data_IF_497059591434
#
_entry.id   IF_497059591434
#
_cell.length_a   1.000
_cell.length_b   1.000
_cell.length_c   1.000
_cell.angle_alpha   90.00
_cell.angle_beta   90.00
_cell.angle_gamma   90.00
#
_symmetry.space_group_name_H-M   'P 1'
#
loop_
_entity.id
_entity.type
_entity.pdbx_description
1 polymer ?
#
# COMPACT_ATOMS: atom_id res chain seq x y z
N UNK A 1 -6.12 -20.69 6.86
CA UNK A 1 -5.11 -21.65 6.09
C UNK A 1 -4.26 -21.03 5.48
N UNK A 2 -2.57 -20.81 5.69
CA UNK A 2 -1.98 -19.79 5.15
C UNK A 2 -1.73 -20.27 3.83
N UNK A 3 -2.06 -19.29 2.96
CA UNK A 3 -1.21 -19.69 1.31
C UNK A 3 -0.11 -19.99 1.10
N UNK A 4 0.45 -20.71 1.01
CA UNK A 4 2.01 -21.20 1.01
C UNK A 4 2.27 -20.88 -0.52
N UNK A 5 2.57 -19.23 -0.80
CA UNK A 5 2.83 -19.26 -2.83
C UNK A 5 4.54 -18.43 -2.52
N UNK A 6 5.01 -19.72 -3.78
CA UNK A 6 6.55 -19.45 -3.46
C UNK A 6 6.81 -18.59 -4.88
N UNK A 7 7.67 -17.68 -4.47
CA UNK A 7 8.57 -17.13 -5.59
C UNK A 7 9.03 -17.81 -7.10
N UNK A 8 8.82 -18.48 -7.38
CA UNK A 8 9.12 -19.49 -7.88
C UNK A 8 7.82 -20.12 -8.66
N UNK A 9 6.43 -20.11 -8.34
CA UNK A 9 5.08 -19.97 -8.55
C UNK A 9 4.96 -18.95 -9.25
N UNK A 10 5.06 -17.97 -8.81
CA UNK A 10 4.94 -16.79 -9.23
C UNK A 10 5.68 -15.91 -10.10
N UNK A 11 6.83 -16.60 -10.77
CA UNK A 11 8.10 -16.24 -11.44
C UNK A 11 7.27 -17.24 -12.74
N UNK A 12 6.55 -18.53 -13.08
CA UNK A 12 6.45 -19.60 -13.63
C UNK A 12 5.17 -18.75 -14.26
N UNK A 13 4.32 -18.05 -13.50
CA UNK A 13 2.73 -17.94 -13.96
C UNK A 13 3.20 -15.70 -14.46
N UNK A 14 4.53 -15.43 -14.46
CA UNK A 14 4.60 -14.00 -15.16
C UNK A 14 4.42 -14.16 -16.75
N UNK A 15 3.63 -12.98 -17.39
CA UNK A 15 3.60 -12.69 -18.46
C UNK A 15 5.06 -12.12 -19.03
N UNK A 16 4.71 -12.68 -20.21
CA UNK A 16 6.77 -12.30 -20.71
C UNK A 16 6.65 -11.05 -20.90
N UNK A 17 7.71 -10.45 -20.30
CA UNK A 17 8.53 -9.55 -20.19
C UNK A 17 9.78 -9.04 -20.94
N UNK A 18 9.41 -7.77 -21.47
CA UNK A 18 10.50 -7.69 -23.02
C UNK A 18 11.73 -7.11 -22.14
N UNK A 19 11.89 -6.06 -21.74
CA UNK A 19 12.50 -5.31 -20.97
C UNK A 19 13.19 -6.08 -19.80
N UNK A 20 14.45 -6.46 -19.60
CA UNK A 20 15.36 -7.04 -18.68
C UNK A 20 15.03 -6.13 -17.70
N UNK A 21 15.41 -4.85 -17.55
CA UNK A 21 15.47 -4.19 -16.09
C UNK A 21 13.94 -4.10 -15.93
N UNK A 22 12.59 -4.05 -16.34
CA UNK A 22 11.27 -4.71 -15.48
C UNK A 22 11.31 -6.07 -15.08
N UNK A 23 11.76 -6.63 -15.74
CA UNK A 23 11.61 -8.30 -15.43
C UNK A 23 12.97 -8.00 -14.36
N UNK A 24 13.87 -7.69 -14.32
CA UNK A 24 14.35 -7.60 -12.74
C UNK A 24 14.36 -6.81 -11.80
N UNK A 25 13.07 -5.92 -11.79
CA UNK A 25 12.17 -5.43 -10.89
C UNK A 25 11.45 -5.96 -10.40
N UNK A 26 11.02 -6.93 -11.18
CA UNK A 26 9.86 -7.79 -10.95
C UNK A 26 9.99 -8.71 -10.14
N UNK A 27 11.12 -9.21 -10.76
CA UNK A 27 11.78 -10.57 -9.54
C UNK A 27 12.26 -10.08 -8.19
N UNK A 28 13.29 -9.08 -8.08
CA UNK A 28 13.41 -8.40 -6.98
C UNK A 28 12.10 -8.22 -6.02
N UNK A 29 11.00 -7.28 -6.58
CA UNK A 29 9.74 -6.88 -5.78
C UNK A 29 8.95 -8.22 -5.10
N UNK A 30 8.66 -9.27 -6.11
CA UNK A 30 8.51 -10.85 -5.62
C UNK A 30 8.88 -11.12 -4.42
N UNK A 31 10.90 -11.27 -4.45
CA UNK A 31 11.17 -11.80 -3.56
C UNK A 31 11.09 -11.07 -2.21
N UNK A 32 11.20 -9.84 -1.77
CA UNK A 32 10.90 -8.74 -1.21
C UNK A 32 9.92 -9.27 -0.51
N UNK A 33 8.67 -9.60 -1.07
CA UNK A 33 7.34 -9.45 -0.55
C UNK A 33 7.36 -10.73 -0.67
N UNK A 34 6.94 -11.77 -1.06
CA UNK A 34 7.20 -13.34 -0.55
C UNK A 34 8.33 -14.23 0.26
N UNK A 35 9.62 -13.68 0.33
CA UNK A 35 10.70 -14.63 1.18
C UNK A 35 10.54 -13.83 2.14
N UNK A 36 11.01 -12.33 1.89
CA UNK A 36 11.36 -11.22 2.95
C UNK A 36 10.00 -10.59 3.63
N UNK A 37 8.73 -11.28 3.44
CA UNK A 37 7.50 -10.79 4.37
C UNK A 37 7.31 -9.09 4.21
N UNK A 38 8.02 -8.54 3.24
CA UNK A 38 7.56 -6.96 3.13
C UNK A 38 6.19 -6.66 2.46
N UNK A 39 5.85 -5.19 3.03
CA UNK A 39 4.28 -5.23 2.50
C UNK A 39 4.55 -4.59 0.66
N UNK A 40 3.97 -5.09 0.18
CA UNK A 40 3.46 -4.81 -1.40
C UNK A 40 4.08 -3.60 -1.70
N UNK A 41 3.62 -2.18 -1.21
CA UNK A 41 3.97 -0.85 -1.14
C UNK A 41 5.51 -0.30 -1.25
N UNK A 42 6.09 -1.27 0.04
CA UNK A 42 7.85 -1.20 0.05
C UNK A 42 8.42 -2.11 -1.19
N UNK A 43 7.84 -3.26 -1.38
CA UNK A 43 8.52 -4.09 -2.29
C UNK A 43 8.43 -2.96 -3.40
N UNK A 44 7.55 -2.71 -3.98
CA UNK A 44 7.39 -2.11 -5.28
C UNK A 44 8.56 -0.68 -5.43
N UNK A 45 8.45 -0.13 -3.92
CA UNK A 45 9.25 1.39 -4.28
C UNK A 45 10.41 0.78 -4.48
N UNK A 46 11.02 -0.44 -3.07
CA UNK A 46 12.14 -0.74 -3.25
C UNK A 46 12.85 -0.96 -4.78
N UNK A 47 12.25 -2.33 -5.28
CA UNK A 47 12.41 -2.35 -6.83
C UNK A 47 12.64 -1.63 -7.99
N UNK A 48 11.67 -0.63 -7.90
CA UNK A 48 11.59 0.45 -9.17
C UNK A 48 13.20 1.59 -8.50
N UNK A 49 13.32 1.62 -6.92
CA UNK A 49 14.79 2.48 -7.08
C UNK A 49 15.60 1.82 -7.91
N UNK A 50 16.00 0.63 -7.11
CA UNK A 50 17.02 -0.10 -7.28
C UNK A 50 17.04 -0.19 -9.12
N UNK A 51 16.37 -0.43 -9.65
CA UNK A 51 16.32 -0.33 -10.93
C UNK A 51 15.90 0.51 -12.10
N UNK A 52 15.57 1.78 -11.47
CA UNK A 52 15.30 3.13 -11.77
C UNK A 52 14.51 3.37 -12.95
N UNK A 53 13.06 2.49 -12.61
CA UNK A 53 11.48 2.20 -13.68
C UNK A 53 11.40 2.95 -12.79
N UNK A 54 10.85 3.92 -13.75
CA UNK A 54 9.76 5.18 -13.32
C UNK A 54 8.55 4.94 -13.17
N UNK A 55 7.59 4.17 -13.81
CA UNK A 55 6.61 3.44 -13.49
C UNK A 55 5.95 2.07 -12.60
N UNK A 56 6.13 2.84 -11.44
CA UNK A 56 5.82 2.04 -10.27
C UNK A 56 4.58 0.99 -10.45
N UNK A 57 3.75 1.63 -11.19
CA UNK A 57 2.40 1.09 -11.25
C UNK A 57 2.48 -0.63 -12.45
N UNK A 58 3.34 -0.47 -13.32
CA UNK A 58 4.20 -1.52 -13.98
C UNK A 58 4.60 -2.90 -13.32
N UNK A 59 5.11 -2.66 -12.33
CA UNK A 59 6.02 -3.51 -11.26
C UNK A 59 4.58 -3.70 -10.66
N UNK A 60 3.89 -3.01 -9.85
CA UNK A 60 2.68 -3.63 -9.18
C UNK A 60 1.65 -4.52 -9.92
N UNK A 61 1.31 -4.08 -10.94
CA UNK A 61 -0.07 -4.23 -11.80
C UNK A 61 0.74 -5.95 -12.33
N UNK A 62 1.92 -6.45 -12.49
CA UNK A 62 2.26 -7.43 -12.79
C UNK A 62 2.34 -8.32 -11.41
N UNK A 63 2.99 -7.57 -10.08
CA UNK A 63 3.00 -8.38 -9.01
C UNK A 63 1.08 -8.86 -8.71
N UNK A 64 0.34 -7.78 -9.09
CA UNK A 64 -0.91 -8.80 -8.71
C UNK A 64 -1.37 -9.24 -9.57
N UNK A 65 -1.52 -9.73 -10.80
CA UNK A 65 -1.47 -11.24 -11.59
C UNK A 65 -1.07 -11.90 -11.11
N UNK A 66 -0.08 -11.56 -11.06
CA UNK A 66 0.98 -13.35 -10.26
C UNK A 66 0.79 -13.88 -9.11
N UNK A 67 0.20 -12.60 -8.19
CA UNK A 67 0.18 -13.25 -6.32
C UNK A 67 -1.77 -13.20 -6.18
N UNK A 68 -1.80 -14.25 -5.99
CA UNK A 68 -3.09 -14.58 -5.36
C UNK A 68 -4.00 -13.20 -4.44
N UNK A 69 -4.99 -12.90 -4.83
CA UNK A 69 -5.88 -11.99 -4.18
C UNK A 69 -5.91 -11.73 -2.22
N UNK A 70 -6.40 -13.20 -2.36
CA UNK A 70 -6.33 -13.93 -0.74
C UNK A 70 -5.09 -13.94 -0.28
N UNK A 71 -4.04 -13.62 -0.67
CA UNK A 71 -2.99 -13.95 0.25
C UNK A 71 -2.64 -12.46 0.36
N UNK A 72 -2.74 -11.56 -0.14
CA UNK A 72 -2.54 -10.21 -0.11
C UNK A 72 -3.89 -10.04 0.88
N UNK A 73 -4.88 -10.43 0.92
CA UNK A 73 -6.09 -9.89 1.46
C UNK A 73 -5.94 -10.49 3.27
N UNK A 74 -4.99 -11.38 2.73
CA UNK A 74 -4.60 -12.42 4.50
C UNK A 74 -3.66 -11.36 5.59
N UNK A 75 -2.72 -10.75 4.48
CA UNK A 75 -1.90 -9.95 5.23
C UNK A 75 -2.30 -8.67 5.39
N UNK A 76 -3.03 -8.05 4.79
CA UNK A 76 -3.91 -6.80 5.04
C UNK A 76 -4.73 -7.01 6.70
N UNK A 77 -5.76 -8.06 6.73
CA UNK A 77 -6.43 -8.14 7.73
C UNK A 77 -5.45 -8.43 8.98
N UNK A 78 -4.19 -9.23 8.87
CA UNK A 78 -3.25 -8.96 9.49
C UNK A 78 -2.22 -8.43 10.32
N UNK A 79 -2.62 -6.80 9.19
CA UNK A 79 -2.00 -5.84 9.30
C UNK A 79 -2.46 -4.92 11.00
N UNK A 80 -2.68 -5.62 12.14
CA UNK A 80 -2.90 -4.53 13.02
C UNK A 80 -2.52 -2.99 12.34
N UNK A 81 -2.72 -1.90 12.58
CA UNK A 81 -2.26 -0.71 12.56
C UNK A 81 -1.20 -0.68 13.83
N UNK A 82 0.15 -0.90 12.87
CA UNK A 82 0.90 -0.44 13.97
C UNK A 82 0.98 0.44 14.66
N UNK A 83 1.15 0.39 16.30
CA UNK A 83 -0.05 1.33 17.34
C UNK A 83 0.59 2.85 16.69
N UNK A 84 -0.68 3.53 16.22
CA UNK A 84 -0.48 4.98 16.65
C UNK A 84 0.57 4.95 17.92
N UNK A 85 1.92 5.55 17.59
CA UNK A 85 2.09 6.29 19.07
C UNK A 85 1.12 7.28 19.76
N UNK A 86 0.72 6.86 20.82
CA UNK A 86 -0.39 7.85 21.55
C UNK A 86 -0.10 9.34 21.42
N UNK A 87 -1.48 9.62 20.14
CA UNK A 87 -1.41 11.07 19.90
C UNK A 87 -1.34 11.82 21.30
N UNK A 88 -0.37 12.32 22.08
CA UNK A 88 0.07 13.00 22.93
C UNK A 88 -1.12 14.05 23.02
N UNK A 89 -2.19 13.80 24.36
CA UNK A 89 -3.11 14.35 24.82
C UNK A 89 -3.42 15.89 23.73
N UNK A 90 -2.38 16.77 23.94
CA UNK A 90 -2.70 17.52 23.21
C UNK A 90 -2.72 17.72 21.97
N UNK A 91 -2.61 16.75 20.96
CA UNK A 91 -2.29 16.85 19.98
C UNK A 91 -4.01 16.20 19.29
N UNK A 92 -4.13 15.74 20.02
CA UNK A 92 -5.82 14.83 20.43
C UNK A 92 -6.79 16.28 20.63
N UNK A 93 -6.90 17.21 21.45
CA UNK A 93 -7.64 18.16 21.76
C UNK A 93 -7.72 18.89 20.87
N UNK A 94 -6.25 19.25 20.20
CA UNK A 94 -6.11 20.47 19.29
C UNK A 94 -6.93 19.89 17.93
N UNK A 95 -7.06 18.44 17.81
CA UNK A 95 -7.80 17.91 15.97
C UNK A 95 -8.73 18.07 16.43
N UNK A 96 -9.95 17.90 17.98
CA UNK A 96 -11.21 18.00 17.95
C UNK A 96 -11.48 19.70 18.33
N UNK A 97 -11.03 20.28 19.14
CA UNK A 97 -11.29 21.79 18.57
C UNK A 97 -11.05 22.74 16.91
N UNK A 98 -10.17 21.85 16.38
CA UNK A 98 -10.96 22.37 14.47
C UNK A 98 -11.42 21.83 14.03
N UNK A 99 -12.34 20.15 14.62
CA UNK A 99 -13.13 19.87 13.70
C UNK A 99 -14.63 19.77 14.36
N UNK A 100 -14.74 20.74 15.30
CA UNK A 100 -16.10 21.49 16.37
C UNK A 100 -15.89 22.95 15.44
N UNK A 101 -14.96 23.82 14.98
CA UNK A 101 -14.46 25.26 14.79
C UNK A 101 -14.90 24.86 13.15
N UNK A 102 -14.34 23.83 12.38
CA UNK A 102 -14.85 23.49 11.24
C UNK A 102 -16.28 23.22 10.58
N UNK A 103 -17.02 22.47 11.99
CA UNK A 103 -18.51 22.01 11.52
C UNK A 103 -19.57 23.64 12.09
N UNK A 104 -18.82 23.97 13.40
CA UNK A 104 -19.76 25.88 13.73
C UNK A 104 -19.91 26.32 12.35
N UNK A 105 -18.61 26.64 11.91
CA UNK A 105 -18.29 27.29 10.31
C UNK A 105 -19.83 26.59 9.39
N UNK A 106 -19.39 25.99 9.02
CA UNK A 106 -20.49 25.35 7.83
C UNK A 106 -22.18 25.57 8.12
N UNK A 107 -22.21 25.10 9.53
CA UNK A 107 -23.03 25.60 9.75
C UNK A 107 -24.10 27.56 9.66
N UNK A 108 -22.94 27.68 10.05
CA UNK A 108 -22.71 29.43 9.86
C UNK A 108 -23.23 29.75 8.59
N UNK A 109 -22.28 29.20 7.58
CA UNK A 109 -22.57 29.44 6.05
C UNK A 109 -23.75 28.75 5.62
N UNK A 110 -24.69 27.87 6.17
CA UNK A 110 -25.89 27.08 5.76
C UNK A 110 -27.05 28.07 5.83
N UNK A 111 -26.63 28.84 7.61
CA UNK A 111 -27.91 29.68 7.87
C UNK A 111 -27.95 30.58 7.10
N UNK A 112 -26.92 31.64 6.84
CA UNK A 112 -26.64 32.64 5.94
C UNK A 112 -27.24 32.38 4.50
N UNK A 113 -26.92 31.30 3.77
CA UNK A 113 -27.26 30.63 2.56
C UNK A 113 -29.04 30.31 2.24
N UNK A 114 -29.33 30.44 3.40
CA UNK A 114 -31.12 30.02 3.47
C UNK A 114 -32.27 31.34 3.78
N UNK A 115 -31.73 32.44 3.57
CA UNK A 115 -32.65 33.22 4.29
C UNK A 115 -32.46 34.16 3.04
#
# INVERSE_FOLDING_TARGET
MAILFTKEQAVKELPFIKDKALYKSVDLALWLYLDKHWCLKNAVNKAAEKHSIKPKVAIERLLRQVIPEELIWERMSGAKPRNKQPVSKETAIRSQKVNKMEKEAKSHVIDITRR
#
